data_IF_305995895334
#
_entry.id   IF_305995895334
#
_cell.length_a   1.000
_cell.length_b   1.000
_cell.length_c   1.000
_cell.angle_alpha   90.00
_cell.angle_beta   90.00
_cell.angle_gamma   90.00
#
_symmetry.space_group_name_H-M   'P 1'
#
loop_
_entity.id
_entity.type
_entity.pdbx_description
1 polymer ?
#
# COMPACT_ATOMS: atom_id res chain seq x y z
N UNK A 1 -13.84 -31.37 0.56
CA UNK A 1 -13.58 -31.81 -0.96
C UNK A 1 -15.20 -30.95 -1.05
N UNK A 2 -14.78 -29.90 -2.18
CA UNK A 2 -16.44 -29.23 -2.81
C UNK A 2 -17.18 -30.31 -3.69
N UNK A 3 -18.50 -30.48 -3.63
CA UNK A 3 -18.69 -30.80 -4.96
C UNK A 3 -18.55 -30.48 -6.65
N UNK A 4 -18.16 -31.52 -7.58
CA UNK A 4 -17.94 -31.55 -8.84
C UNK A 4 -19.93 -31.15 -9.24
N UNK A 5 -20.51 -29.67 -9.44
CA UNK A 5 -21.22 -29.92 -10.27
C UNK A 5 -20.92 -29.37 -11.63
N UNK A 6 -20.84 -30.30 -12.77
CA UNK A 6 -20.25 -29.38 -14.22
C UNK A 6 -21.49 -28.53 -14.65
N UNK A 7 -20.94 -27.25 -14.99
CA UNK A 7 -22.10 -25.91 -15.46
C UNK A 7 -20.76 -26.42 -17.36
N UNK A 8 -21.98 -26.64 -17.90
CA UNK A 8 -21.55 -26.93 -19.27
C UNK A 8 -21.47 -25.31 -19.55
N UNK A 9 -20.05 -25.75 -20.27
CA UNK A 9 -19.49 -24.55 -20.71
C UNK A 9 -19.36 -24.23 -22.32
N UNK A 10 -20.52 -23.24 -22.29
CA UNK A 10 -20.53 -22.81 -24.30
C UNK A 10 -19.13 -21.83 -24.44
N UNK A 11 -18.30 -21.73 -25.30
CA UNK A 11 -17.65 -21.47 -25.66
C UNK A 11 -17.97 -20.53 -27.29
N UNK A 12 -17.94 -19.11 -27.29
CA UNK A 12 -17.83 -18.34 -28.57
C UNK A 12 -16.53 -17.57 -28.55
N UNK A 13 -16.20 -17.50 -30.00
CA UNK A 13 -15.34 -16.74 -30.52
C UNK A 13 -15.66 -15.43 -30.91
N UNK A 14 -15.40 -14.28 -30.63
CA UNK A 14 -15.72 -12.67 -31.46
C UNK A 14 -14.70 -12.62 -32.08
N UNK A 15 -14.61 -11.97 -33.81
CA UNK A 15 -14.04 -11.93 -34.25
C UNK A 15 -13.90 -10.15 -34.47
N UNK A 16 -13.37 -9.28 -34.54
CA UNK A 16 -13.64 -7.89 -35.19
C UNK A 16 -12.67 -7.97 -36.56
N UNK A 17 -13.64 -7.82 -37.50
CA UNK A 17 -12.74 -7.40 -39.26
C UNK A 17 -12.54 -6.00 -39.15
N UNK A 18 -11.58 -5.42 -39.16
CA UNK A 18 -11.72 -4.21 -39.41
C UNK A 18 -11.70 -3.72 -40.93
N UNK A 19 -12.13 -2.55 -41.43
CA UNK A 19 -12.40 -2.17 -42.93
C UNK A 19 -10.54 -2.08 -43.48
N UNK A 20 -9.75 -2.59 -44.79
CA UNK A 20 -8.69 -2.69 -44.84
C UNK A 20 -7.91 -0.45 -44.89
N UNK A 21 -8.39 -0.19 -43.85
CA UNK A 21 -8.19 1.63 -44.11
C UNK A 21 -7.25 2.10 -42.93
N UNK A 22 -6.17 1.58 -42.53
CA UNK A 22 -5.37 1.89 -41.82
C UNK A 22 -4.49 2.82 -42.45
N UNK A 23 -4.28 3.45 -43.83
CA UNK A 23 -3.75 4.22 -44.50
C UNK A 23 -4.09 5.81 -44.54
N UNK A 24 -5.78 5.83 -43.84
CA UNK A 24 -6.26 7.64 -43.92
C UNK A 24 -5.76 8.13 -42.57
N UNK A 25 -5.65 9.13 -42.67
CA UNK A 25 -5.55 10.03 -41.12
C UNK A 25 -6.27 10.09 -39.78
N UNK A 26 -7.34 9.84 -40.30
CA UNK A 26 -8.37 9.67 -39.05
C UNK A 26 -8.98 8.53 -38.46
N UNK A 27 -8.71 8.48 -37.08
CA UNK A 27 -9.38 7.96 -36.12
C UNK A 27 -11.03 7.36 -36.71
N UNK A 28 -10.73 5.83 -36.83
CA UNK A 28 -11.97 5.35 -37.15
C UNK A 28 -12.81 5.23 -36.65
N UNK A 29 -14.36 5.70 -36.43
CA UNK A 29 -15.28 5.68 -35.74
C UNK A 29 -16.11 4.29 -35.53
N UNK A 30 -16.88 4.28 -34.09
CA UNK A 30 -17.24 3.10 -33.69
C UNK A 30 -17.97 2.28 -34.62
N UNK A 31 -18.59 2.71 -35.57
CA UNK A 31 -20.03 2.88 -36.64
C UNK A 31 -19.13 1.67 -37.90
N UNK A 32 -17.79 1.81 -37.51
CA UNK A 32 -17.06 1.19 -39.06
C UNK A 32 -16.34 -0.18 -38.73
N UNK A 33 -16.43 -0.70 -37.63
CA UNK A 33 -16.40 -2.34 -37.11
C UNK A 33 -17.34 -2.79 -37.45
N UNK A 34 -17.14 -4.31 -37.98
CA UNK A 34 -18.13 -5.12 -38.36
C UNK A 34 -17.73 -6.66 -37.02
N UNK A 35 -18.66 -6.87 -36.53
CA UNK A 35 -18.57 -7.85 -35.66
C UNK A 35 -18.79 -9.14 -35.84
N UNK A 36 -18.26 -10.09 -35.90
CA UNK A 36 -18.32 -11.69 -36.31
C UNK A 36 -18.94 -12.41 -35.20
N UNK A 37 -19.56 -13.01 -34.59
CA UNK A 37 -19.61 -13.98 -33.61
C UNK A 37 -19.81 -15.25 -33.92
N UNK A 38 -18.71 -16.62 -33.72
CA UNK A 38 -18.94 -17.78 -33.94
C UNK A 38 -18.57 -18.59 -32.85
N UNK A 39 -19.81 -19.68 -32.50
CA UNK A 39 -19.97 -20.91 -31.46
C UNK A 39 -18.49 -21.45 -32.01
N UNK A 40 -17.81 -21.92 -30.97
CA UNK A 40 -16.56 -23.17 -30.70
C UNK A 40 -16.58 -23.71 -29.89
N UNK A 41 -17.24 -25.25 -30.25
CA UNK A 41 -16.99 -26.24 -29.00
C UNK A 41 -15.76 -27.00 -29.21
N UNK A 42 -15.27 -27.42 -27.83
CA UNK A 42 -14.28 -28.21 -27.64
C UNK A 42 -13.15 -27.76 -26.50
N UNK A 43 -12.14 -26.85 -26.68
CA UNK A 43 -10.62 -26.54 -26.06
C UNK A 43 -10.54 -26.13 -25.01
N UNK A 44 -10.09 -26.72 -24.01
CA UNK A 44 -9.75 -25.95 -22.69
C UNK A 44 -8.29 -25.50 -22.82
N UNK A 45 -8.79 -24.13 -22.94
CA UNK A 45 -7.41 -22.85 -22.86
C UNK A 45 -6.91 -22.88 -21.83
N UNK A 46 -6.20 -22.90 -20.96
CA UNK A 46 -5.58 -22.51 -19.72
C UNK A 46 -4.62 -21.54 -20.05
N UNK A 47 -4.95 -20.20 -19.87
CA UNK A 47 -4.12 -18.98 -20.48
C UNK A 47 -3.86 -18.77 -18.44
N UNK A 48 -2.38 -18.31 -19.20
CA UNK A 48 -1.50 -17.47 -17.70
C UNK A 48 -2.26 -15.96 -17.54
N UNK A 49 -2.53 -15.96 -16.43
CA UNK A 49 -2.68 -15.45 -15.54
C UNK A 49 -2.54 -13.76 -15.27
N UNK A 50 -3.05 -12.89 -15.62
CA UNK A 50 -2.05 -11.20 -15.43
C UNK A 50 -3.39 -10.63 -14.50
N UNK A 51 -3.06 -9.40 -13.65
CA UNK A 51 -4.03 -8.58 -13.15
C UNK A 51 -4.09 -7.21 -13.86
N UNK A 52 -5.04 -7.08 -14.06
CA UNK A 52 -5.62 -5.64 -15.08
C UNK A 52 -6.70 -4.96 -13.72
N UNK A 53 -6.17 -3.56 -13.50
CA UNK A 53 -6.78 -2.45 -12.96
C UNK A 53 -7.44 -1.44 -13.77
N UNK A 54 -9.05 -2.05 -13.67
CA UNK A 54 -9.97 -1.94 -14.89
C UNK A 54 -10.23 -0.28 -13.94
N UNK A 55 -10.36 1.28 -14.30
CA UNK A 55 -10.12 2.22 -14.23
C UNK A 55 -11.94 2.76 -14.21
N UNK A 56 -12.02 2.57 -15.32
CA UNK A 56 -14.27 2.78 -15.94
C UNK A 56 -14.76 1.55 -16.17
N UNK A 57 -15.84 1.27 -15.77
CA UNK A 57 -16.70 0.91 -16.47
C UNK A 57 -17.33 2.19 -17.22
N UNK A 58 -17.54 2.16 -18.22
CA UNK A 58 -19.30 2.86 -18.40
C UNK A 58 -20.32 2.52 -18.14
N UNK A 59 -21.21 3.45 -17.46
CA UNK A 59 -22.19 2.89 -16.75
C UNK A 59 -23.15 2.53 -17.38
N UNK A 60 -22.86 0.98 -16.83
CA UNK A 60 -24.15 0.12 -16.92
C UNK A 60 -24.94 -0.24 -15.85
N UNK A 61 -26.22 0.78 -15.90
CA UNK A 61 -26.90 0.79 -14.44
C UNK A 61 -27.85 -1.06 -13.85
N UNK A 62 -27.01 -1.90 -14.57
CA UNK A 62 -26.91 -3.43 -14.21
C UNK A 62 -25.76 -3.72 -13.26
N UNK A 63 -24.52 -2.79 -13.19
CA UNK A 63 -23.45 -3.63 -12.96
C UNK A 63 -23.64 -2.20 -11.64
N UNK A 64 -24.28 -2.69 -10.47
CA UNK A 64 -23.53 -2.24 -9.60
C UNK A 64 -22.38 -1.85 -8.82
N UNK A 65 -21.88 -0.75 -8.32
CA UNK A 65 -20.29 -0.31 -8.04
C UNK A 65 -19.44 -1.12 -7.15
N UNK A 66 -19.95 -2.34 -6.94
CA UNK A 66 -19.07 -3.40 -6.08
C UNK A 66 -17.87 -3.89 -7.14
N UNK A 67 -17.27 -3.72 -6.44
CA UNK A 67 -15.48 -3.61 -6.65
C UNK A 67 -15.69 -5.51 -7.63
N UNK A 68 -15.79 -5.55 -8.77
CA UNK A 68 -15.76 -6.84 -9.42
C UNK A 68 -14.49 -7.27 -10.22
N UNK A 69 -13.40 -7.91 -9.48
CA UNK A 69 -12.22 -8.25 -10.18
C UNK A 69 -12.62 -8.71 -11.76
N UNK A 70 -12.29 -8.19 -13.02
CA UNK A 70 -12.57 -8.72 -14.40
C UNK A 70 -11.31 -9.08 -14.48
N UNK A 71 -11.38 -10.40 -14.97
CA UNK A 71 -10.00 -10.88 -15.75
C UNK A 71 -9.88 -11.06 -16.85
N UNK A 72 -9.43 -10.47 -17.52
CA UNK A 72 -8.89 -9.78 -19.23
C UNK A 72 -6.87 -10.61 -19.29
N UNK A 73 -7.50 -11.21 -20.55
CA UNK A 73 -6.14 -12.49 -21.06
C UNK A 73 -5.64 -11.64 -22.16
N UNK A 74 -4.19 -11.24 -22.58
CA UNK A 74 -3.88 -10.13 -23.06
C UNK A 74 -2.22 -10.63 -23.63
N UNK A 75 -1.53 -10.70 -24.61
CA UNK A 75 -0.31 -10.44 -25.28
C UNK A 75 0.18 -9.33 -25.92
N UNK A 76 1.51 -8.50 -25.35
CA UNK A 76 1.83 -7.30 -25.65
C UNK A 76 2.89 -7.66 -27.10
N UNK A 77 2.99 -6.92 -27.23
CA UNK A 77 4.19 -5.72 -26.86
C UNK A 77 3.09 -4.40 -27.87
N UNK A 78 3.60 -3.37 -26.63
CA UNK A 78 3.20 -1.46 -27.00
C UNK A 78 1.89 -1.25 -25.96
N UNK A 79 2.09 -0.56 -25.27
CA UNK A 79 0.97 0.21 -24.70
C UNK A 79 0.47 0.71 -25.45
N UNK A 80 -1.15 0.23 -25.70
CA UNK A 80 -2.09 0.34 -26.67
C UNK A 80 -3.73 0.56 -25.85
N UNK A 81 -4.08 1.55 -25.80
CA UNK A 81 -5.71 1.57 -25.27
C UNK A 81 -6.26 0.42 -26.46
N UNK A 82 -6.59 -0.33 -25.24
CA UNK A 82 -7.59 -1.82 -25.71
C UNK A 82 -8.87 -1.22 -25.73
N UNK A 83 -9.76 -1.31 -26.59
CA UNK A 83 -11.55 -1.07 -26.52
C UNK A 83 -11.49 -2.51 -26.98
N UNK A 84 -12.49 -2.98 -25.91
CA UNK A 84 -12.70 -4.74 -26.23
C UNK A 84 -13.98 -4.88 -25.78
N UNK A 85 -15.10 -5.52 -26.17
CA UNK A 85 -16.51 -6.27 -25.73
C UNK A 85 -16.22 -7.34 -24.56
N UNK A 86 -16.67 -7.35 -23.53
CA UNK A 86 -16.07 -8.27 -22.42
C UNK A 86 -16.99 -9.68 -22.99
N UNK A 87 -16.17 -10.68 -23.42
CA UNK A 87 -17.23 -11.97 -23.90
C UNK A 87 -17.63 -12.48 -22.85
N UNK A 88 -17.16 -12.31 -21.29
CA UNK A 88 -17.54 -13.14 -20.05
C UNK A 88 -17.35 -12.85 -18.72
N UNK A 89 -18.10 -12.74 -17.88
CA UNK A 89 -17.60 -12.03 -16.98
C UNK A 89 -17.65 -13.21 -15.53
N UNK A 90 -16.47 -13.62 -14.94
CA UNK A 90 -16.70 -14.58 -13.95
C UNK A 90 -16.68 -13.58 -12.47
N UNK A 91 -17.96 -14.20 -11.68
CA UNK A 91 -17.30 -14.02 -10.35
C UNK A 91 -16.40 -15.09 -9.86
N UNK A 92 -15.20 -14.52 -9.41
CA UNK A 92 -14.60 -15.25 -8.74
C UNK A 92 -14.68 -15.18 -7.15
N UNK A 93 -15.18 -14.05 -6.59
CA UNK A 93 -15.52 -13.85 -5.18
C UNK A 93 -16.69 -13.29 -4.99
N UNK A 94 -17.19 -13.47 -4.79
CA UNK A 94 -18.84 -12.23 -4.36
C UNK A 94 -18.27 -11.54 -3.20
N UNK A 95 -18.23 -10.27 -3.32
CA UNK A 95 -18.23 -8.79 -2.13
C UNK A 95 -19.25 -9.30 -0.76
N UNK A 96 -19.20 -9.32 0.36
CA UNK A 96 -20.68 -8.87 1.22
C UNK A 96 -21.38 -8.12 0.73
N UNK A 97 -22.93 -8.56 0.94
CA UNK A 97 -23.77 -7.90 0.42
C UNK A 97 -24.10 -6.62 0.73
N UNK A 98 -23.59 -6.26 1.96
CA UNK A 98 -23.35 -5.05 2.66
C UNK A 98 -21.87 -4.77 3.29
N UNK A 99 -21.31 -3.28 3.08
CA UNK A 99 -19.91 -3.78 3.45
C UNK A 99 -20.09 -2.17 4.48
N UNK A 100 -19.21 -2.40 5.44
CA UNK A 100 -19.24 -1.81 6.80
C UNK A 100 -19.39 0.12 6.24
N UNK A 101 -18.52 0.65 5.43
CA UNK A 101 -18.62 2.06 4.72
C UNK A 101 -18.64 1.53 3.24
N UNK A 102 -18.72 2.38 2.19
CA UNK A 102 -18.49 2.80 0.91
C UNK A 102 -17.05 3.34 0.76
N UNK A 103 -16.51 2.80 -0.48
CA UNK A 103 -14.92 3.25 -0.26
C UNK A 103 -15.11 5.05 -0.99
N UNK A 104 -16.42 5.48 -1.67
CA UNK A 104 -16.48 6.69 -2.13
C UNK A 104 -16.86 7.56 -0.79
N UNK A 105 -17.08 7.22 0.08
CA UNK A 105 -17.12 7.95 1.46
C UNK A 105 -16.25 8.08 2.14
N UNK A 106 -15.61 6.98 2.34
CA UNK A 106 -14.24 6.80 2.92
C UNK A 106 -13.04 7.27 2.17
N UNK A 107 -12.93 8.12 1.12
CA UNK A 107 -12.55 8.36 0.11
C UNK A 107 -12.37 9.92 -0.04
N UNK A 108 -13.52 10.48 0.45
CA UNK A 108 -13.86 12.35 0.37
C UNK A 108 -12.93 13.18 0.86
N UNK A 109 -12.58 13.94 0.46
CA UNK A 109 -11.74 15.26 1.23
C UNK A 109 -12.32 16.13 2.33
N UNK A 110 -11.94 15.94 3.52
CA UNK A 110 -12.60 16.50 4.36
C UNK A 110 -12.98 18.01 4.38
N UNK A 111 -12.43 18.57 4.04
CA UNK A 111 -13.08 19.90 3.08
C UNK A 111 -14.12 20.01 1.99
N UNK A 112 -14.13 19.37 1.49
CA UNK A 112 -15.46 18.72 0.49
C UNK A 112 -16.94 19.32 1.58
N UNK A 113 -17.46 20.82 1.23
CA UNK A 113 -18.98 20.91 1.83
C UNK A 113 -19.64 20.10 0.64
N UNK A 114 -20.99 19.70 1.64
CA UNK A 114 -21.96 19.54 0.74
C UNK A 114 -22.29 20.25 -0.31
N UNK A 115 -23.32 20.49 -1.06
CA UNK A 115 -23.82 21.14 -1.88
C UNK A 115 -25.40 21.40 -1.67
N UNK A 116 -25.88 22.46 -1.85
CA UNK A 116 -27.17 22.57 -1.17
C UNK A 116 -28.27 21.23 -1.11
N UNK A 117 -28.72 20.70 -0.15
CA UNK A 117 -29.18 19.35 -0.47
C UNK A 117 -29.09 18.54 -0.19
N UNK A 118 -27.76 18.41 -0.44
CA UNK A 118 -26.47 17.22 -0.50
C UNK A 118 -26.09 16.54 0.97
N UNK A 119 -26.27 15.44 2.03
CA UNK A 119 -25.82 15.10 3.53
C UNK A 119 -24.65 14.20 2.52
N UNK A 120 -23.55 14.58 3.22
CA UNK A 120 -22.67 13.82 3.11
C UNK A 120 -22.17 12.93 4.26
N UNK A 121 -22.14 11.30 4.11
CA UNK A 121 -21.85 10.39 5.35
C UNK A 121 -20.53 10.53 5.40
N UNK A 122 -19.72 10.51 6.83
CA UNK A 122 -18.42 10.64 7.12
C UNK A 122 -17.92 9.71 7.78
N UNK A 123 -17.57 8.53 7.16
CA UNK A 123 -16.62 7.53 8.37
C UNK A 123 -15.78 8.13 9.24
N UNK A 124 -16.05 7.61 10.46
CA UNK A 124 -15.58 7.89 11.58
C UNK A 124 -14.18 7.03 11.84
N UNK A 125 -13.18 7.15 12.49
CA UNK A 125 -11.62 6.83 12.28
C UNK A 125 -11.67 5.37 13.18
N UNK A 126 -12.35 5.29 14.50
CA UNK A 126 -12.25 3.87 14.50
C UNK A 126 -13.37 2.92 13.96
N UNK A 127 -14.18 3.40 13.23
CA UNK A 127 -14.68 1.99 12.13
C UNK A 127 -14.10 2.10 10.96
N UNK A 128 -13.21 3.50 10.46
CA UNK A 128 -12.27 2.83 9.37
C UNK A 128 -10.73 1.79 10.13
N UNK A 129 -10.46 1.67 10.94
CA UNK A 129 -9.54 1.12 11.85
C UNK A 129 -10.09 -0.32 12.05
N UNK A 130 -11.05 -0.35 12.60
CA UNK A 130 -11.67 -1.91 12.72
C UNK A 130 -12.15 -2.73 11.32
N UNK A 131 -11.77 -1.66 10.54
CA UNK A 131 -12.54 -2.19 8.99
C UNK A 131 -11.31 -1.95 8.28
N UNK A 132 -9.66 -2.37 8.43
CA UNK A 132 -8.81 -1.89 7.91
C UNK A 132 -8.65 -1.44 6.42
N UNK A 133 -8.55 -3.29 6.14
CA UNK A 133 -8.54 -3.59 4.73
C UNK A 133 -9.51 -3.02 3.89
N UNK A 134 -10.91 -2.62 3.85
CA UNK A 134 -11.43 -1.83 3.01
C UNK A 134 -10.52 -0.49 3.48
N UNK A 135 -10.67 0.53 4.48
CA UNK A 135 -10.26 1.93 4.48
C UNK A 135 -8.90 2.14 4.09
N UNK A 136 -7.79 1.00 4.10
CA UNK A 136 -6.31 1.08 3.11
C UNK A 136 -6.45 0.88 1.48
N UNK A 137 -7.90 0.47 0.84
CA UNK A 137 -8.11 0.92 -0.37
C UNK A 137 -8.39 2.28 -0.80
N UNK A 138 -8.19 3.27 0.05
CA UNK A 138 -8.28 4.59 -0.05
C UNK A 138 -7.03 5.31 -0.70
N UNK A 139 -7.64 6.23 -1.90
CA UNK A 139 -6.13 6.60 -2.24
C UNK A 139 -5.45 7.14 -1.22
N UNK A 140 -5.67 8.00 -0.48
CA UNK A 140 -4.86 8.61 0.44
C UNK A 140 -3.90 7.63 1.64
N UNK A 141 -4.83 6.28 1.82
CA UNK A 141 -4.03 5.53 2.80
C UNK A 141 -3.14 4.88 1.82
N UNK A 142 -2.93 4.60 0.53
CA UNK A 142 -2.23 4.01 -0.45
C UNK A 142 -1.08 5.12 -0.59
N UNK A 143 -1.40 6.17 -1.08
CA UNK A 143 -0.64 7.02 -0.44
C UNK A 143 0.27 7.23 0.66
N UNK A 144 -0.23 7.19 2.02
CA UNK A 144 0.36 7.29 3.28
C UNK A 144 1.58 6.07 3.49
N UNK A 145 1.02 5.18 2.98
CA UNK A 145 2.03 3.99 2.91
C UNK A 145 3.19 4.18 2.11
N UNK A 146 2.62 4.30 0.51
CA UNK A 146 3.75 4.45 -0.08
C UNK A 146 4.84 5.47 0.47
N UNK A 147 4.38 6.25 0.77
CA UNK A 147 5.28 7.94 1.69
C UNK A 147 6.19 6.98 2.65
N UNK A 148 5.31 6.13 3.63
CA UNK A 148 6.01 5.70 4.57
C UNK A 148 6.90 4.45 4.00
N UNK A 149 6.25 3.29 3.22
CA UNK A 149 7.87 2.44 3.34
C UNK A 149 8.65 3.39 2.03
N UNK A 150 8.75 4.72 1.76
CA UNK A 150 9.89 5.38 0.99
C UNK A 150 10.63 5.59 2.04
N UNK A 151 10.07 6.43 2.78
CA UNK A 151 11.19 7.28 3.89
C UNK A 151 11.99 5.97 4.58
N UNK A 152 11.29 4.94 4.79
CA UNK A 152 12.32 3.82 5.49
C UNK A 152 13.42 3.61 4.40
N UNK A 153 12.79 3.48 3.41
CA UNK A 153 14.28 3.21 2.56
C UNK A 153 14.85 4.21 1.93
N UNK A 154 14.74 5.32 2.28
CA UNK A 154 15.67 6.59 2.01
C UNK A 154 16.48 6.64 3.64
N UNK A 155 15.96 6.30 4.81
CA UNK A 155 16.77 6.06 5.95
C UNK A 155 17.47 4.90 5.97
N UNK A 156 17.28 3.71 5.17
CA UNK A 156 18.60 3.20 4.92
C UNK A 156 19.38 3.32 4.52
N UNK A 157 19.05 3.94 3.25
CA UNK A 157 20.51 4.11 1.94
C UNK A 157 21.17 5.26 2.57
N UNK A 158 20.26 6.10 3.09
CA UNK A 158 21.32 7.43 3.61
C UNK A 158 22.51 6.84 4.53
N UNK A 159 22.08 6.15 5.85
CA UNK A 159 23.23 5.32 6.75
C UNK A 159 23.80 4.42 6.35
N UNK A 160 23.06 3.19 4.96
CA UNK A 160 24.19 2.26 4.41
C UNK A 160 25.35 3.49 3.68
N UNK A 161 25.06 4.44 2.76
CA UNK A 161 26.18 5.16 1.68
C UNK A 161 26.94 6.08 3.04
N UNK A 162 26.73 6.43 4.38
CA UNK A 162 27.27 6.64 5.02
C UNK A 162 27.82 5.76 6.12
N UNK A 163 28.29 4.24 6.03
CA UNK A 163 28.49 3.33 6.28
C UNK A 163 27.97 3.03 7.60
N UNK A 164 26.93 3.36 7.85
CA UNK A 164 25.92 2.72 9.24
C UNK A 164 26.29 0.88 9.24
N UNK A 165 25.82 0.40 9.65
CA UNK A 165 25.60 -1.35 9.74
C UNK A 165 23.84 -1.22 10.41
N UNK A 166 22.86 -1.93 9.48
CA UNK A 166 21.86 -2.17 10.23
C UNK A 166 22.00 -3.72 11.47
N UNK A 167 21.05 -3.30 12.31
CA UNK A 167 21.60 -4.28 13.15
C UNK A 167 19.98 -4.61 13.67
N UNK A 168 19.30 -5.53 14.63
CA UNK A 168 18.00 -6.31 14.77
C UNK A 168 18.57 -6.50 16.52
N UNK A 169 17.63 -6.17 17.30
CA UNK A 169 17.88 -6.00 18.69
C UNK A 169 16.73 -6.56 19.09
N UNK A 170 16.79 -7.65 20.78
CA UNK A 170 15.93 -8.29 21.08
C UNK A 170 14.83 -7.19 21.65
N UNK A 171 13.55 -7.75 21.44
CA UNK A 171 12.37 -6.84 21.55
C UNK A 171 11.73 -6.87 23.07
N UNK A 172 12.36 -8.02 23.20
CA UNK A 172 11.46 -8.69 24.80
C UNK A 172 12.99 -8.81 25.67
N UNK A 173 12.90 -8.49 26.51
CA UNK A 173 13.89 -7.66 27.91
C UNK A 173 13.83 -8.62 28.95
N UNK A 174 14.83 -9.21 29.78
CA UNK A 174 14.33 -9.43 30.94
C UNK A 174 14.51 -8.65 32.08
N UNK A 175 14.82 -7.86 31.78
CA UNK A 175 14.33 -6.78 32.69
C UNK A 175 14.01 -5.14 32.46
N UNK A 176 13.42 -3.98 33.28
CA UNK A 176 13.09 -3.06 32.54
C UNK A 176 14.51 -2.29 32.22
N UNK A 177 14.56 -1.47 30.83
CA UNK A 177 15.91 -1.04 30.87
C UNK A 177 15.60 0.45 30.85
N UNK A 178 14.63 1.22 30.83
CA UNK A 178 14.09 2.75 30.91
C UNK A 178 13.70 3.03 32.83
N UNK A 179 14.58 3.93 33.60
CA UNK A 179 14.07 4.44 35.21
C UNK A 179 12.91 5.21 34.52
N UNK A 180 11.96 5.61 35.37
CA UNK A 180 10.56 5.95 35.63
C UNK A 180 9.67 6.01 34.10
N UNK A 181 9.70 5.46 33.47
CA UNK A 181 9.01 4.84 32.04
C UNK A 181 7.92 3.80 32.78
N UNK A 182 6.28 3.70 32.29
CA UNK A 182 5.47 3.02 32.00
C UNK A 182 6.16 1.86 31.13
N UNK A 183 6.66 0.57 31.22
CA UNK A 183 6.72 -0.89 30.63
C UNK A 183 5.72 -1.82 30.15
N UNK A 184 5.31 -2.65 29.25
CA UNK A 184 4.52 -3.64 29.17
C UNK A 184 5.40 -4.58 29.82
N UNK A 185 4.85 -5.36 30.64
CA UNK A 185 5.07 -7.16 31.02
C UNK A 185 4.46 -7.84 30.60
N UNK A 186 5.21 -8.88 30.12
CA UNK A 186 4.69 -10.47 29.93
C UNK A 186 5.39 -11.57 30.33
N UNK A 187 4.25 -12.31 30.50
CA UNK A 187 5.18 -13.85 31.02
C UNK A 187 5.59 -14.90 29.79
N UNK A 188 6.85 -14.67 30.09
CA UNK A 188 7.67 -15.23 29.38
C UNK A 188 8.36 -16.93 30.34
N UNK A 189 7.70 -17.83 29.83
CA UNK A 189 8.11 -19.40 30.68
C UNK A 189 7.74 -18.75 32.49
N UNK A 190 8.92 -19.63 32.44
CA UNK A 190 8.40 -19.20 33.99
C UNK A 190 8.85 -18.23 34.29
N UNK A 191 9.03 -16.90 33.46
CA UNK A 191 9.86 -15.68 34.07
C UNK A 191 8.25 -14.55 33.69
N UNK A 192 9.31 -13.35 34.37
CA UNK A 192 8.61 -12.15 33.79
C UNK A 192 9.34 -11.53 32.96
N UNK A 193 9.14 -10.97 31.53
CA UNK A 193 9.81 -10.48 30.21
C UNK A 193 8.87 -8.96 30.33
N UNK A 194 9.77 -8.36 29.68
CA UNK A 194 9.57 -6.76 29.05
C UNK A 194 9.63 -6.10 28.05
N UNK A 195 8.99 -5.73 27.19
CA UNK A 195 9.04 -4.83 25.84
C UNK A 195 9.68 -3.96 25.77
N UNK A 196 10.54 -4.20 24.98
CA UNK A 196 11.52 -2.93 24.56
C UNK A 196 11.18 -1.55 24.66
N UNK A 197 11.66 -0.49 25.27
CA UNK A 197 10.83 0.75 25.06
C UNK A 197 11.98 1.86 23.92
N UNK A 198 13.01 1.16 23.87
CA UNK A 198 13.51 1.63 22.61
C UNK A 198 15.22 0.28 22.22
N UNK A 199 15.77 0.47 21.49
CA UNK A 199 16.56 -0.53 21.00
C UNK A 199 18.08 0.33 21.96
N UNK A 200 17.45 1.28 23.13
CA UNK A 200 19.34 2.40 22.94
C UNK A 200 20.38 1.57 23.82
N UNK A 201 19.83 0.36 25.01
CA UNK A 201 20.91 -0.05 25.77
C UNK A 201 21.65 -1.02 24.61
N UNK A 202 20.87 -1.76 23.66
CA UNK A 202 21.28 -2.52 22.97
C UNK A 202 22.32 -1.67 21.71
N UNK A 203 21.86 -0.64 20.90
CA UNK A 203 22.54 -0.18 20.12
C UNK A 203 23.89 0.76 20.50
N UNK A 204 24.31 0.88 21.96
CA UNK A 204 25.53 1.29 22.69
C UNK A 204 26.05 0.14 23.03
N UNK A 205 25.55 -0.90 22.99
CA UNK A 205 26.45 -2.08 23.64
C UNK A 205 27.27 -2.31 22.41
N UNK A 206 26.41 -1.91 20.96
CA UNK A 206 26.97 -2.19 19.89
C UNK A 206 28.21 -1.23 19.47
N UNK A 207 27.90 -0.09 20.04
CA UNK A 207 28.99 0.67 19.65
C UNK A 207 30.05 0.30 20.90
N UNK A 208 29.70 -0.26 21.81
CA UNK A 208 30.88 -0.70 22.91
C UNK A 208 31.54 -1.86 22.58
N UNK A 209 31.26 -2.93 21.78
CA UNK A 209 31.64 -3.72 20.58
C UNK A 209 32.33 -3.31 19.56
N UNK A 210 32.65 -2.02 19.19
CA UNK A 210 34.18 -1.75 18.19
C UNK A 210 32.76 -1.59 16.69
N UNK A 211 32.03 -1.54 16.63
CA UNK A 211 31.03 -1.31 15.64
C UNK A 211 30.42 0.20 15.46
N UNK A 212 31.75 1.16 14.88
CA UNK A 212 31.94 2.18 15.16
C UNK A 212 30.45 3.50 14.74
N UNK A 213 29.41 2.25 14.01
CA UNK A 213 28.22 3.39 13.54
C UNK A 213 26.94 2.85 12.72
N UNK A 214 26.18 2.15 13.95
CA UNK A 214 25.27 1.30 13.51
C UNK A 214 23.54 1.73 13.81
N UNK A 215 22.48 1.22 13.10
CA UNK A 215 21.07 1.47 12.66
C UNK A 215 19.73 0.86 13.08
N UNK A 216 19.00 1.51 13.74
CA UNK A 216 17.69 -0.36 13.31
C UNK A 216 16.47 0.18 13.11
N UNK A 217 15.73 0.09 11.99
CA UNK A 217 14.17 -0.03 12.14
C UNK A 217 13.43 -0.92 12.88
N UNK A 218 12.87 -0.70 13.64
CA UNK A 218 12.04 -1.96 14.01
C UNK A 218 10.55 -1.65 15.47
N UNK A 219 10.30 -2.15 15.74
CA UNK A 219 8.91 -1.73 16.60
C UNK A 219 9.55 -1.49 18.12
N UNK A 220 9.25 -0.50 18.42
CA UNK A 220 8.83 -0.11 20.24
C UNK A 220 7.67 0.47 20.43
N UNK A 221 7.90 0.04 22.03
CA UNK A 221 6.93 0.54 22.87
C UNK A 221 6.60 1.03 24.17
N UNK A 222 5.43 2.00 24.28
CA UNK A 222 5.42 2.79 25.45
C UNK A 222 4.09 2.58 25.90
N UNK A 223 4.35 2.59 27.28
CA UNK A 223 3.20 2.00 27.61
C UNK A 223 2.69 2.69 28.55
N UNK A 224 3.00 4.31 28.05
CA UNK A 224 2.10 5.54 28.74
C UNK A 224 0.42 5.29 28.15
N UNK A 225 -0.52 5.45 29.39
CA UNK A 225 -1.69 5.44 29.33
C UNK A 225 -2.09 6.87 28.49
N UNK A 226 -1.58 7.47 27.37
CA UNK A 226 -2.03 8.60 26.93
C UNK A 226 -2.79 8.50 25.53
N UNK A 227 -3.60 8.98 25.72
CA UNK A 227 -4.70 8.43 24.43
C UNK A 227 -4.61 9.97 23.54
N UNK A 228 -3.96 10.59 22.84
CA UNK A 228 -4.10 11.61 22.01
C UNK A 228 -3.81 11.26 20.25
N UNK A 229 -4.20 12.40 19.60
CA UNK A 229 -3.62 12.44 18.01
C UNK A 229 -2.18 11.72 17.26
N UNK A 230 -0.68 12.06 19.25
CA UNK A 230 0.18 12.20 18.96
C UNK A 230 0.90 11.22 19.21
N UNK A 231 0.50 9.73 20.04
CA UNK A 231 0.57 9.26 21.16
C UNK A 231 -0.15 8.22 21.17
N UNK A 232 0.97 6.54 20.49
CA UNK A 232 0.48 5.41 20.28
C UNK A 232 1.63 4.46 21.24
N UNK A 233 0.86 3.11 21.22
CA UNK A 233 1.77 2.93 22.40
C UNK A 233 2.65 1.52 21.75
N UNK A 234 2.33 1.31 20.21
CA UNK A 234 3.31 0.89 19.40
C UNK A 234 3.88 1.36 18.24
N UNK A 235 4.62 1.86 17.88
CA UNK A 235 5.47 2.41 16.44
C UNK A 235 6.21 1.29 16.15
N UNK A 236 7.02 2.46 15.06
CA UNK A 236 8.21 1.55 14.37
C UNK A 236 9.21 2.58 14.35
N UNK A 237 10.47 2.71 15.35
CA UNK A 237 11.23 3.73 15.71
C UNK A 237 12.33 3.82 14.58
N UNK A 238 12.92 4.64 14.13
CA UNK A 238 14.14 4.65 13.01
C UNK A 238 15.92 5.44 14.45
N UNK A 239 15.96 4.69 14.53
CA UNK A 239 17.14 4.85 15.13
C UNK A 239 18.39 4.88 14.85
N UNK A 240 19.95 5.32 15.01
CA UNK A 240 21.07 5.19 15.54
C UNK A 240 21.41 5.15 16.35
N UNK A 241 22.71 5.36 16.08
CA UNK A 241 23.85 5.26 17.42
C UNK A 241 25.75 5.49 16.47
N UNK A 242 26.34 6.32 17.31
CA UNK A 242 27.73 6.01 16.68
C UNK A 242 28.78 6.62 17.61
N UNK A 243 29.87 5.72 17.50
CA UNK A 243 31.16 6.33 18.66
C UNK A 243 31.29 8.06 18.02
N UNK A 244 31.84 8.86 18.77
CA UNK A 244 31.72 10.21 18.68
C UNK A 244 33.10 10.73 19.23
N UNK A 245 33.76 11.36 18.12
CA UNK A 245 35.20 11.48 18.33
C UNK A 245 35.28 12.93 19.22
N UNK A 246 34.92 13.69 18.81
CA UNK A 246 34.88 14.98 19.70
C UNK A 246 34.02 15.70 20.41
N UNK A 247 32.80 15.93 19.74
CA UNK A 247 31.53 16.30 20.38
C UNK A 247 30.15 15.55 20.16
N UNK A 248 28.86 15.88 20.41
CA UNK A 248 27.86 15.35 20.54
C UNK A 248 27.44 15.70 18.99
N UNK A 249 27.78 16.69 18.21
CA UNK A 249 27.52 17.41 16.97
C UNK A 249 27.83 16.48 15.96
N UNK A 250 28.46 15.57 15.93
CA UNK A 250 29.19 15.11 15.15
C UNK A 250 27.99 13.96 14.39
N UNK A 251 26.94 13.45 15.56
CA UNK A 251 25.80 12.65 15.83
C UNK A 251 24.79 13.80 14.86
N UNK A 252 24.68 14.76 15.52
CA UNK A 252 23.58 15.84 15.37
C UNK A 252 23.68 16.03 13.91
N UNK A 253 24.53 16.78 13.47
CA UNK A 253 24.77 16.86 11.54
C UNK A 253 24.19 15.11 10.71
N UNK A 254 24.68 14.12 11.28
CA UNK A 254 23.53 12.82 10.46
C UNK A 254 22.25 13.03 10.45
N UNK A 255 22.30 13.37 11.70
CA UNK A 255 20.81 13.44 12.09
C UNK A 255 19.71 14.35 11.00
N UNK A 256 20.26 15.59 10.82
CA UNK A 256 20.13 16.91 10.24
C UNK A 256 20.30 16.39 8.72
N UNK A 257 21.32 15.78 8.11
CA UNK A 257 21.24 15.65 6.78
C UNK A 257 20.38 14.44 6.49
N UNK A 258 19.86 13.05 7.40
CA UNK A 258 19.14 12.60 6.93
C UNK A 258 17.83 12.99 7.00
N UNK A 259 17.38 13.67 7.59
CA UNK A 259 15.99 14.22 7.75
C UNK A 259 15.45 15.03 6.71
N UNK A 260 16.45 16.19 6.28
CA UNK A 260 16.61 16.92 5.12
C UNK A 260 16.54 16.58 3.61
N UNK A 261 17.67 15.05 3.39
CA UNK A 261 17.45 14.43 2.48
C UNK A 261 16.18 13.97 1.93
N UNK A 262 15.53 13.22 3.28
CA UNK A 262 14.50 12.78 2.81
C UNK A 262 13.30 13.45 2.79
N UNK A 263 13.42 14.93 3.51
CA UNK A 263 12.44 16.16 3.14
C UNK A 263 12.53 16.46 1.55
N UNK A 264 13.74 16.72 1.20
CA UNK A 264 13.70 16.96 -0.47
C UNK A 264 13.79 15.92 -1.07
N UNK A 265 13.58 14.72 -0.80
CA UNK A 265 12.88 14.13 -2.34
C UNK A 265 11.83 14.20 -2.29
N UNK A 266 11.23 14.58 -1.12
CA UNK A 266 9.39 14.22 -1.46
C UNK A 266 8.67 15.88 -2.18
N UNK A 267 9.71 16.70 -1.62
CA UNK A 267 9.47 18.30 -2.14
C UNK A 267 9.49 18.26 -3.42
N UNK A 268 10.67 17.71 -4.29
CA UNK A 268 11.29 17.86 -5.82
C UNK A 268 10.38 16.51 -6.70
N UNK A 269 9.97 15.74 -5.56
CA UNK A 269 9.11 14.51 -6.48
C UNK A 269 7.53 15.26 -6.58
N UNK A 270 6.93 16.24 -5.77
CA UNK A 270 6.01 16.61 -6.01
C UNK A 270 5.71 17.78 -6.55
N UNK A 271 7.07 18.74 -6.74
CA UNK A 271 7.73 19.76 -7.66
C UNK A 271 7.31 19.48 -8.71
N UNK A 272 8.00 18.31 -9.01
CA UNK A 272 7.93 17.89 -10.79
C UNK A 272 6.18 17.09 -11.20
N UNK A 273 5.98 16.74 -10.15
CA UNK A 273 4.12 16.31 -10.41
C UNK A 273 3.64 17.12 -10.86
N UNK A 274 3.65 18.89 -9.78
CA UNK A 274 2.91 19.91 -10.31
C UNK A 274 3.16 20.96 -11.35
N UNK A 275 4.54 20.29 -12.25
CA UNK A 275 4.42 20.66 -13.73
C UNK A 275 4.01 20.12 -15.27
N UNK A 276 3.27 18.62 -14.16
CA UNK A 276 2.39 18.31 -15.20
C UNK A 276 0.84 19.32 -15.23
N UNK A 277 0.55 19.90 -15.65
CA UNK A 277 -0.23 20.92 -16.25
C UNK A 277 -0.44 22.03 -16.60
#
# INVERSE_FOLDING_TARGET
MLPKNSLKKEIYLVTLKNPETWHSKSDPQPSDWQIEIRRVEGEKVRPPVWRLKVQHFAQDPRLDTHVHEVLVVWRPPISLSVWGKALQIFLLAEAPAKLPFLLKDASRPVDLLPKEGEQFVTVGTNTRLDNRVLDLRTPVNQAIFRVQSRVCNLFRRFLDDEGFIEIHTPKIQGAATEYGASVFKLGYFEQTAFLAQSPQLAKQMAIAADFERVYEIGPVFRAENSNTYRHITEFIGLDLEMAINEHYHDLLIYQAKCVIMIARYFTTRIRLAGHVE
#
